data_IF_872011443530
#
_entry.id   IF_872011443530
#
_cell.length_a   1.000
_cell.length_b   1.000
_cell.length_c   1.000
_cell.angle_alpha   90.00
_cell.angle_beta   90.00
_cell.angle_gamma   90.00
#
_symmetry.space_group_name_H-M   'P 1'
#
loop_
_entity.id
_entity.type
_entity.pdbx_description
1 polymer ?
#
# COMPACT_ATOMS: atom_id res chain seq x y z
N UNK A 1 -16.54 10.16 -10.86
CA UNK A 1 -16.26 10.28 -9.18
C UNK A 1 -16.50 8.93 -8.83
N UNK A 2 -15.73 8.77 -7.62
CA UNK A 2 -16.08 7.01 -6.64
C UNK A 2 -17.46 7.00 -6.69
N UNK A 3 -18.21 7.60 -6.29
CA UNK A 3 -19.47 7.35 -6.32
C UNK A 3 -20.30 6.80 -7.29
N UNK A 4 -20.23 7.20 -8.52
CA UNK A 4 -20.76 6.97 -9.85
C UNK A 4 -20.11 5.95 -10.23
N UNK A 5 -19.21 4.81 -9.60
CA UNK A 5 -18.29 4.02 -9.57
C UNK A 5 -19.27 2.58 -8.60
N UNK A 6 -19.98 2.98 -7.51
CA UNK A 6 -20.27 2.31 -6.81
C UNK A 6 -19.00 1.59 -5.51
N UNK A 7 -17.98 2.19 -5.56
CA UNK A 7 -16.68 1.97 -5.09
C UNK A 7 -17.27 2.91 -3.16
N UNK A 8 -17.23 1.40 -2.50
CA UNK A 8 -17.53 1.79 -0.98
C UNK A 8 -16.59 2.96 -0.41
N UNK A 9 -16.52 4.21 0.10
CA UNK A 9 -16.47 4.71 0.94
C UNK A 9 -15.85 4.71 1.98
N UNK A 10 -14.83 4.47 2.69
CA UNK A 10 -14.84 4.90 4.39
C UNK A 10 -14.86 6.38 4.36
N UNK A 11 -16.03 6.87 5.62
CA UNK A 11 -16.22 7.67 6.50
C UNK A 11 -14.75 8.39 6.75
N UNK A 12 -14.23 9.37 6.94
CA UNK A 12 -13.34 9.82 7.55
C UNK A 12 -13.20 9.58 9.21
N UNK A 13 -14.26 9.80 9.75
CA UNK A 13 -14.37 8.72 10.99
C UNK A 13 -13.90 7.84 11.38
N UNK A 14 -14.25 6.89 10.19
CA UNK A 14 -13.63 5.28 10.59
C UNK A 14 -12.28 5.04 10.04
N UNK A 15 -11.57 6.14 9.48
CA UNK A 15 -10.14 6.26 8.96
C UNK A 15 -8.96 6.77 9.86
N UNK A 16 -8.61 6.15 10.93
CA UNK A 16 -7.90 7.33 11.89
C UNK A 16 -6.57 8.04 11.28
N UNK A 17 -6.67 9.24 11.30
CA UNK A 17 -5.48 9.31 10.96
C UNK A 17 -3.97 9.21 11.77
N UNK A 18 -2.94 9.30 11.12
CA UNK A 18 -1.49 8.84 11.57
C UNK A 18 -1.81 7.48 11.92
N UNK A 19 -2.05 6.68 11.05
CA UNK A 19 -1.79 4.97 10.99
C UNK A 19 -1.07 4.47 10.02
N UNK A 20 -0.26 4.90 9.27
CA UNK A 20 0.04 4.11 7.62
C UNK A 20 -0.06 2.55 8.17
N UNK A 21 0.82 2.49 9.44
CA UNK A 21 0.96 0.60 9.64
C UNK A 21 -0.28 -0.33 9.36
N UNK A 22 -1.77 0.13 9.66
CA UNK A 22 -2.52 -0.04 9.68
C UNK A 22 -2.98 -0.32 7.84
N UNK A 23 -2.24 0.92 7.09
CA UNK A 23 -3.04 0.95 5.68
C UNK A 23 -2.01 0.32 4.66
N UNK A 24 -1.97 -1.02 4.23
CA UNK A 24 -1.20 -2.45 3.31
C UNK A 24 -0.64 -1.31 2.27
N UNK A 25 -1.31 -0.38 1.50
CA UNK A 25 -1.10 0.16 0.63
C UNK A 25 1.00 0.77 0.85
N UNK A 26 0.85 1.47 1.95
CA UNK A 26 2.15 1.88 2.27
C UNK A 26 3.08 1.05 2.51
N UNK A 27 3.29 0.00 2.77
CA UNK A 27 4.04 -1.58 2.75
C UNK A 27 4.18 -2.03 0.92
N UNK A 28 2.56 -1.75 0.73
CA UNK A 28 2.70 -1.46 -1.11
C UNK A 28 3.71 -0.80 -1.88
N UNK A 29 3.65 0.55 -1.79
CA UNK A 29 4.52 1.48 -2.24
C UNK A 29 6.09 1.39 -1.46
N UNK A 30 6.55 1.02 -0.52
CA UNK A 30 7.85 0.71 0.07
C UNK A 30 8.31 -0.19 -0.77
N UNK A 31 7.33 -1.45 -0.66
CA UNK A 31 8.10 -2.90 -1.73
C UNK A 31 8.13 -2.06 -2.99
N UNK A 32 7.41 -1.35 -3.85
CA UNK A 32 7.67 -0.78 -4.93
C UNK A 32 8.59 -0.15 -5.02
N UNK A 33 9.21 1.04 -4.87
CA UNK A 33 10.06 2.06 -4.73
C UNK A 33 11.31 1.22 -4.81
N UNK A 34 11.63 0.01 -3.21
CA UNK A 34 12.51 -0.77 -3.44
C UNK A 34 12.98 -1.59 -4.94
N UNK A 35 12.01 -2.03 -5.55
CA UNK A 35 12.25 -2.53 -6.78
C UNK A 35 12.26 -1.52 -8.08
N UNK A 36 11.71 0.04 -7.82
CA UNK A 36 12.36 0.79 -8.82
C UNK A 36 13.60 1.05 -8.87
N UNK A 37 14.27 1.22 -8.05
CA UNK A 37 15.52 1.61 -7.40
C UNK A 37 16.63 0.51 -7.58
N UNK A 38 15.85 -1.04 -7.39
CA UNK A 38 17.04 -2.12 -7.51
C UNK A 38 18.07 -1.49 -8.58
N UNK A 39 19.09 -1.91 -8.00
CA UNK A 39 20.92 -2.67 -8.84
C UNK A 39 21.11 -0.46 -8.79
N UNK A 40 20.91 -0.23 -8.31
CA UNK A 40 21.55 1.14 -7.94
C UNK A 40 20.33 2.46 -9.45
N UNK A 41 19.66 1.66 -9.94
CA UNK A 41 18.84 2.34 -11.08
C UNK A 41 18.46 3.91 -10.94
N UNK A 42 18.75 4.48 -11.15
CA UNK A 42 18.57 6.09 -10.98
C UNK A 42 17.63 6.72 -12.59
N UNK A 43 16.56 7.63 -12.17
CA UNK A 43 16.07 8.01 -13.70
C UNK A 43 16.79 9.25 -13.72
N UNK A 44 16.71 9.14 -15.10
CA UNK A 44 17.34 10.12 -15.81
C UNK A 44 16.08 11.41 -16.24
N UNK A 45 14.82 11.19 -15.93
CA UNK A 45 13.72 12.30 -16.22
C UNK A 45 12.20 11.59 -15.74
N UNK A 46 11.65 12.56 -16.00
CA UNK A 46 9.77 11.94 -15.54
C UNK A 46 9.39 10.22 -16.08
N UNK A 47 9.72 10.72 -17.62
CA UNK A 47 8.94 10.00 -18.22
C UNK A 47 9.49 8.29 -18.17
N UNK A 48 11.14 8.27 -17.54
CA UNK A 48 11.84 7.32 -17.76
C UNK A 48 11.09 6.68 -16.16
N UNK A 49 11.17 7.43 -15.44
CA UNK A 49 10.34 7.00 -14.14
C UNK A 49 9.19 6.38 -14.27
N UNK A 50 8.06 7.28 -15.02
CA UNK A 50 7.09 6.74 -14.89
C UNK A 50 6.84 5.09 -15.71
N UNK A 51 7.36 4.96 -16.69
CA UNK A 51 7.68 3.80 -17.15
C UNK A 51 8.62 2.55 -16.48
N UNK A 52 9.59 3.01 -15.90
CA UNK A 52 9.95 1.64 -14.85
C UNK A 52 8.73 1.28 -14.14
N UNK A 53 8.14 2.51 -12.98
CA UNK A 53 6.91 2.09 -12.47
C UNK A 53 6.23 1.29 -12.65
N UNK A 54 5.85 1.68 -13.87
CA UNK A 54 4.48 0.42 -14.42
C UNK A 54 5.06 -0.47 -14.76
N UNK A 55 6.00 -0.40 -15.07
CA UNK A 55 6.74 -2.12 -15.45
C UNK A 55 7.03 -2.84 -14.33
N UNK A 56 7.74 -2.33 -13.05
CA UNK A 56 7.83 -2.78 -11.49
C UNK A 56 6.70 -3.23 -10.83
N UNK A 57 5.50 -2.24 -11.16
CA UNK A 57 3.93 -2.92 -10.58
C UNK A 57 3.28 -3.63 -10.90
N UNK A 58 4.22 -4.15 -12.16
CA UNK A 58 3.31 -5.25 -13.25
C UNK A 58 4.35 -6.56 -12.74
N UNK A 59 5.61 -6.68 -12.23
CA UNK A 59 6.29 -7.65 -11.54
C UNK A 59 5.75 -8.38 -10.00
N UNK A 60 4.55 -7.99 -9.14
CA UNK A 60 4.10 -7.65 -8.47
C UNK A 60 3.46 -9.11 -8.46
N UNK A 61 3.64 -10.10 -7.27
CA UNK A 61 2.22 -11.55 -7.34
C UNK A 61 1.22 -10.82 -7.15
N UNK A 62 0.23 -11.31 -7.52
CA UNK A 62 -1.47 -10.56 -7.02
C UNK A 62 -1.92 -11.65 -6.04
N UNK A 63 -0.62 -12.71 -5.56
CA UNK A 63 -1.61 -13.50 -4.38
C UNK A 63 -0.87 -13.01 -3.40
N UNK A 64 0.46 -12.19 -3.35
CA UNK A 64 0.73 -11.44 -2.54
C UNK A 64 0.15 -9.79 -2.04
N UNK A 65 -0.03 -9.61 -2.96
CA UNK A 65 -0.86 -7.96 -2.91
C UNK A 65 -2.30 -8.75 -1.97
N UNK A 66 -3.28 -9.25 -2.66
CA UNK A 66 -4.28 -9.90 -1.78
C UNK A 66 -4.37 -10.12 -0.96
N UNK A 67 -2.96 -10.74 -0.11
CA UNK A 67 -3.13 -11.22 1.49
C UNK A 67 -2.47 -10.15 2.06
N UNK A 68 -2.14 -9.38 1.64
CA UNK A 68 -1.91 -8.22 2.17
C UNK A 68 -2.97 -6.87 2.54
N UNK A 69 -3.82 -7.17 2.01
CA UNK A 69 -5.41 -6.39 2.00
C UNK A 69 -6.10 -7.13 3.03
N UNK A 70 -6.17 -8.41 3.00
CA UNK A 70 -7.07 -9.15 3.80
C UNK A 70 -6.21 -9.29 4.89
N UNK A 71 -5.22 -9.03 5.62
CA UNK A 71 -4.35 -8.92 6.56
C UNK A 71 -5.08 -7.67 7.51
N UNK A 72 -5.78 -6.73 6.87
CA UNK A 72 -6.06 -5.30 7.28
C UNK A 72 -7.19 -5.98 8.54
N UNK A 73 -8.02 -6.29 8.74
CA UNK A 73 -8.78 -6.98 9.49
C UNK A 73 -8.14 -7.44 10.74
N UNK A 74 -7.08 -8.36 10.46
CA UNK A 74 -6.16 -9.07 11.88
C UNK A 74 -5.11 -7.80 12.42
N UNK A 75 -4.56 -6.95 11.50
CA UNK A 75 -3.88 -5.51 11.85
C UNK A 75 -5.01 -4.82 13.25
N UNK A 76 -5.96 -4.20 12.08
CA UNK A 76 -6.69 -3.69 13.17
C UNK A 76 -7.48 -3.87 14.24
N UNK A 77 -7.58 -5.61 14.60
CA UNK A 77 -8.32 -6.01 15.64
C UNK A 77 -6.83 -5.91 17.25
N UNK A 78 -5.42 -6.28 16.19
CA UNK A 78 -4.62 -6.43 17.06
C UNK A 78 -4.21 -4.94 17.42
N UNK A 79 -4.12 -3.84 16.61
CA UNK A 79 -4.66 -2.51 17.51
C UNK A 79 -5.18 -2.57 18.27
N UNK A 80 -6.75 -2.66 17.97
CA UNK A 80 -7.36 -2.75 18.93
C UNK A 80 -7.39 -3.29 20.59
N UNK A 81 -6.81 -4.90 20.52
CA UNK A 81 -6.97 -5.35 21.87
C UNK A 81 -5.15 -5.02 22.36
N UNK A 82 -4.20 -4.98 21.43
CA UNK A 82 -2.54 -4.76 22.05
C UNK A 82 -2.30 -3.25 22.21
N UNK A 83 -2.81 -2.55 21.41
CA UNK A 83 -2.62 -1.09 21.35
C UNK A 83 -1.42 -0.92 19.78
N UNK A 84 -1.53 0.44 19.48
CA UNK A 84 -1.72 0.81 18.35
C UNK A 84 -0.10 0.47 17.44
N UNK A 85 0.76 0.29 18.02
CA UNK A 85 1.81 -0.43 17.93
C UNK A 85 2.19 -2.18 18.06
N UNK A 86 1.39 -2.93 18.09
CA UNK A 86 1.12 -4.03 18.16
C UNK A 86 1.23 -4.89 17.28
N UNK A 87 1.70 -4.00 15.62
CA UNK A 87 1.73 -4.59 14.68
C UNK A 87 2.97 -3.88 13.82
N UNK A 88 3.74 -3.40 14.66
CA UNK A 88 5.36 -3.46 13.86
C UNK A 88 6.42 -4.59 13.99
#
# INVERSE_FOLDING_TARGET
RLHEKNVPLVARQDNPPNVPQARSIETVWALLERKVYENNWEAKYLDALARRIKQKAKEFDQNMLQTMIEGVRKKLWAMWRDGLYSVC
#
